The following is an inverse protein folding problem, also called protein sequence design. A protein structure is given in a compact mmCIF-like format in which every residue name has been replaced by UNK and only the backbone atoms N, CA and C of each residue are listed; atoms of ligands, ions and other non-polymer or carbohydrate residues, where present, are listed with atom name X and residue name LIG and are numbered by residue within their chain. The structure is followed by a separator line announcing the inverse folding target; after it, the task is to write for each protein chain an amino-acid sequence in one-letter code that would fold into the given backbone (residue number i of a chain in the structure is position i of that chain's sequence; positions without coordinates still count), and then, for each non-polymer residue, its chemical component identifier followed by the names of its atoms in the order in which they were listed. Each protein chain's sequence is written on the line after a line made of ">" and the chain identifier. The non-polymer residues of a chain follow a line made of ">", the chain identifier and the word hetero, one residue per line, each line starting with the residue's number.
data_IF_774225461060
#
_entry.id   IF_774225461060
#
_cell.length_a   1.000
_cell.length_b   1.000
_cell.length_c   1.000
_cell.angle_alpha   90.00
_cell.angle_beta   90.00
_cell.angle_gamma   90.00
#
_symmetry.space_group_name_H-M   'P 1'
#
loop_
_entity.id
_entity.type
_entity.pdbx_description
1 polymer ?
#
# COMPACT_ATOMS: atom_id res chain seq x y z
N UNK A 1 -0.28 24.90 -29.97
CA UNK A 1 -1.08 23.20 -30.53
C UNK A 1 -0.26 22.31 -29.28
N UNK A 2 1.38 22.49 -29.16
CA UNK A 2 2.11 21.79 -28.03
C UNK A 2 1.87 22.20 -26.82
N UNK A 3 1.40 22.89 -26.44
CA UNK A 3 1.06 23.80 -24.95
C UNK A 3 0.24 22.79 -24.08
N UNK A 4 -1.11 22.32 -24.36
CA UNK A 4 -1.47 21.41 -23.57
C UNK A 4 -1.66 20.21 -23.71
N UNK A 5 -1.13 19.48 -23.93
CA UNK A 5 -0.54 18.41 -23.50
C UNK A 5 0.52 18.11 -22.88
N UNK A 6 1.58 19.06 -22.78
CA UNK A 6 2.45 19.23 -21.68
C UNK A 6 2.39 19.86 -20.41
N UNK A 7 0.92 20.92 -20.45
CA UNK A 7 0.45 21.26 -19.14
C UNK A 7 -0.70 20.13 -18.78
N UNK A 8 -0.85 19.25 -18.97
CA UNK A 8 -1.88 17.78 -18.83
C UNK A 8 -0.83 17.11 -17.98
N UNK A 9 0.07 16.63 -18.58
CA UNK A 9 1.35 15.88 -18.01
C UNK A 9 1.81 16.46 -16.84
N UNK A 10 2.30 17.74 -17.17
CA UNK A 10 2.32 18.14 -15.69
C UNK A 10 1.08 18.01 -14.45
N UNK A 11 -0.15 18.48 -15.10
CA UNK A 11 -0.98 17.92 -14.01
C UNK A 11 -0.91 16.90 -13.68
N UNK A 12 -0.98 15.55 -14.30
CA UNK A 12 -0.72 14.26 -14.15
C UNK A 12 0.00 13.97 -13.21
N UNK A 13 1.30 14.18 -13.40
CA UNK A 13 2.99 14.35 -12.55
C UNK A 13 2.40 15.10 -11.14
N UNK A 14 1.59 16.31 -10.78
CA UNK A 14 1.41 16.66 -9.60
C UNK A 14 0.41 15.79 -8.94
N UNK A 15 -0.76 15.62 -9.84
CA UNK A 15 -1.33 14.41 -9.03
C UNK A 15 -0.24 13.24 -7.94
N UNK A 16 -0.14 12.60 -9.32
CA UNK A 16 1.35 11.34 -8.71
C UNK A 16 2.14 11.90 -7.11
N UNK A 17 2.50 12.88 -7.65
CA UNK A 17 3.10 13.15 -6.32
C UNK A 17 2.66 14.20 -5.02
N UNK A 18 1.29 14.31 -5.18
CA UNK A 18 0.16 14.45 -3.85
C UNK A 18 0.20 13.32 -3.50
N UNK A 19 -0.02 12.18 -4.10
CA UNK A 19 -0.78 10.94 -4.05
C UNK A 19 0.44 10.19 -3.16
N UNK A 20 1.69 10.06 -4.06
CA UNK A 20 2.82 10.01 -3.05
C UNK A 20 3.27 10.39 -1.63
N UNK A 21 3.25 11.60 -1.39
CA UNK A 21 3.41 12.32 -0.11
C UNK A 21 2.42 11.87 0.79
N UNK A 22 1.41 11.54 0.69
CA UNK A 22 0.10 10.87 1.37
C UNK A 22 0.40 9.36 1.74
N UNK A 23 0.70 8.86 1.02
CA UNK A 23 0.41 6.99 0.98
C UNK A 23 1.08 6.65 2.22
N UNK A 24 2.42 7.07 2.70
CA UNK A 24 3.24 6.44 3.90
C UNK A 24 3.24 7.23 5.02
N UNK A 25 2.89 6.43 6.17
CA UNK A 25 3.23 7.34 7.13
C UNK A 25 4.49 7.06 8.06
N UNK A 26 5.15 7.91 8.51
CA UNK A 26 6.23 8.09 9.27
C UNK A 26 6.36 6.81 10.39
N UNK A 27 7.23 6.50 10.93
CA UNK A 27 6.92 5.60 12.14
C UNK A 27 7.22 6.57 13.14
N UNK A 28 7.74 7.82 13.32
CA UNK A 28 7.30 8.78 14.37
C UNK A 28 6.55 9.43 14.56
N UNK A 29 5.60 9.45 13.65
CA UNK A 29 3.90 10.06 13.65
C UNK A 29 2.99 9.17 14.55
N UNK A 30 3.10 7.33 14.39
CA UNK A 30 2.39 7.16 15.20
C UNK A 30 2.45 7.82 16.83
N UNK A 31 0.56 7.56 17.35
CA UNK A 31 0.81 7.64 18.62
C UNK A 31 1.65 6.99 19.41
N UNK A 32 2.18 8.06 20.49
CA UNK A 32 2.93 7.49 21.50
C UNK A 32 2.52 6.78 22.83
N UNK A 33 1.20 7.19 22.76
CA UNK A 33 0.36 6.25 23.78
C UNK A 33 -0.44 5.70 23.89
N UNK A 34 -1.06 4.67 24.34
CA UNK A 34 -1.62 3.18 24.17
C UNK A 34 -3.62 3.87 23.84
N UNK A 35 -3.59 3.44 22.91
CA UNK A 35 -5.39 3.97 22.29
C UNK A 35 -6.78 3.04 22.64
N UNK A 36 -7.42 3.12 22.73
CA UNK A 36 -9.20 2.55 22.84
C UNK A 36 -8.91 1.86 21.29
N UNK A 37 -9.79 0.82 21.26
CA UNK A 37 -10.24 0.23 20.16
C UNK A 37 -11.04 1.75 18.90
N UNK A 38 -12.42 1.98 19.63
CA UNK A 38 -12.78 2.74 18.59
C UNK A 38 -11.69 4.59 18.33
N UNK A 39 -10.36 4.91 18.77
CA UNK A 39 -9.86 5.80 18.32
C UNK A 39 -9.03 4.73 17.11
N UNK A 40 -8.08 3.54 17.61
CA UNK A 40 -7.28 2.99 16.23
C UNK A 40 -8.42 2.87 15.09
N UNK A 41 -9.47 2.59 15.67
CA UNK A 41 -10.69 2.78 13.94
C UNK A 41 -10.65 4.35 13.42
N UNK A 42 -10.80 5.20 13.91
CA UNK A 42 -10.93 6.38 14.19
C UNK A 42 -9.51 7.03 12.79
N UNK A 43 -8.76 6.49 13.51
CA UNK A 43 -6.97 6.54 12.71
C UNK A 43 -6.65 5.85 11.87
N UNK A 44 -7.47 4.93 11.77
CA UNK A 44 -6.93 3.92 10.42
C UNK A 44 -8.21 4.41 9.44
N UNK A 45 -9.16 4.89 9.65
CA UNK A 45 -10.31 5.31 8.63
C UNK A 45 -9.66 7.10 8.24
N UNK A 46 -9.06 7.76 8.68
CA UNK A 46 -8.45 8.93 8.75
C UNK A 46 -7.19 9.08 7.61
N UNK A 47 -6.55 7.28 7.61
CA UNK A 47 -5.36 7.26 6.79
C UNK A 47 -5.43 6.41 5.86
N UNK A 48 -6.46 5.42 6.17
CA UNK A 48 -7.45 4.86 5.00
C UNK A 48 -9.09 4.86 4.62
N UNK A 49 -9.19 6.08 3.79
CA UNK A 49 -10.14 6.43 4.16
C UNK A 49 -11.37 5.29 3.35
N UNK A 50 -10.95 4.87 2.27
CA UNK A 50 -11.54 3.77 1.20
C UNK A 50 -11.80 2.30 2.10
N UNK A 51 -10.55 2.24 3.00
CA UNK A 51 -10.99 0.85 3.70
C UNK A 51 -11.95 0.25 4.67
N UNK A 52 -13.02 1.23 5.24
CA UNK A 52 -13.91 1.73 6.40
C UNK A 52 -14.22 0.40 7.52
N UNK A 53 -12.90 0.74 7.95
CA UNK A 53 -12.66 -0.01 9.67
C UNK A 53 -13.58 0.32 10.62
N UNK A 54 -14.16 -0.87 10.74
CA UNK A 54 -15.15 -1.01 12.03
C UNK A 54 -14.53 -1.83 12.91
N UNK A 55 -15.30 -2.02 14.38
CA UNK A 55 -14.84 -2.69 15.34
C UNK A 55 -14.92 -4.20 14.84
N UNK A 56 -15.91 -4.75 14.18
CA UNK A 56 -15.98 -6.42 13.92
C UNK A 56 -14.80 -6.64 12.91
N UNK A 57 -14.01 -5.85 12.01
CA UNK A 57 -12.90 -5.63 10.83
C UNK A 57 -12.14 -6.09 12.14
N UNK A 58 -11.29 -4.66 13.05
CA UNK A 58 -10.36 -5.57 13.58
C UNK A 58 -10.76 -6.63 14.35
N UNK A 59 -11.71 -7.03 15.25
CA UNK A 59 -11.98 -8.05 15.62
C UNK A 59 -12.01 -9.43 15.12
N UNK A 60 -12.28 -9.32 13.89
CA UNK A 60 -11.73 -10.89 13.53
C UNK A 60 -10.02 -10.63 12.95
N UNK A 61 -9.30 -9.49 12.55
CA UNK A 61 -7.62 -9.58 12.68
C UNK A 61 -7.37 -9.96 13.76
N UNK A 62 -7.84 -9.22 14.90
CA UNK A 62 -7.27 -10.32 15.90
C UNK A 62 -7.57 -12.38 16.78
N UNK A 63 -8.93 -12.33 16.29
CA UNK A 63 -9.46 -13.69 16.44
C UNK A 63 -8.88 -14.04 15.32
N UNK A 64 -8.47 -14.25 13.79
CA UNK A 64 -7.94 -14.86 12.97
C UNK A 64 -6.30 -14.95 13.07
N UNK A 65 -5.63 -13.69 14.80
CA UNK A 65 -4.03 -13.92 14.64
C UNK A 65 -3.59 -13.36 13.79
N UNK A 66 -3.97 -12.29 12.70
CA UNK A 66 -3.18 -11.82 11.83
C UNK A 66 -2.85 -10.34 12.37
N UNK A 67 -3.00 -9.88 13.84
CA UNK A 67 -2.59 -8.80 14.15
C UNK A 67 -2.74 -9.64 16.09
N UNK A 68 -1.79 -8.95 16.63
CA UNK A 68 -1.58 -9.26 18.03
C UNK A 68 -2.40 -8.96 19.14
N UNK A 69 -3.41 -9.60 19.90
CA UNK A 69 -4.32 -9.43 20.58
C UNK A 69 -3.78 -8.28 21.32
N UNK A 70 -4.44 -6.73 21.68
CA UNK A 70 -4.49 -5.97 22.94
C UNK A 70 -4.02 -6.38 23.99
N UNK A 71 -2.84 -5.35 24.96
CA UNK A 71 -2.81 -5.93 26.07
C UNK A 71 -4.14 -6.15 27.07
N UNK A 72 -3.81 -7.16 27.44
CA UNK A 72 -4.59 -7.89 28.30
C UNK A 72 -5.37 -6.59 29.81
N UNK A 73 -6.44 -7.13 29.93
CA UNK A 73 -7.24 -6.35 31.22
C UNK A 73 -7.36 -4.81 30.64
N UNK A 74 -6.99 -4.57 29.65
CA UNK A 74 -6.44 -2.96 29.38
C UNK A 74 -7.11 -2.48 28.33
N UNK A 75 -8.25 -1.38 28.57
CA UNK A 75 -9.33 -1.00 27.88
C UNK A 75 -8.63 -0.21 26.83
N UNK A 76 -7.68 0.94 26.90
CA UNK A 76 -6.39 0.86 26.43
C UNK A 76 -5.44 0.30 26.37
N UNK A 77 -5.64 -0.98 25.13
CA UNK A 77 -4.62 -2.07 24.81
C UNK A 77 -4.01 -2.19 24.12
N UNK A 78 -3.98 -0.94 22.38
CA UNK A 78 -3.69 -1.38 21.43
C UNK A 78 -2.11 0.29 21.66
N UNK A 79 -1.23 -0.41 21.72
CA UNK A 79 -0.04 0.00 21.48
C UNK A 79 0.59 0.43 20.18
N UNK A 80 1.67 1.18 20.39
CA UNK A 80 2.55 1.37 18.71
C UNK A 80 2.41 -0.11 17.66
N UNK A 81 2.49 -0.75 18.74
CA UNK A 81 3.13 -1.91 17.83
C UNK A 81 1.53 -2.55 17.27
N UNK A 82 0.74 -1.94 17.80
CA UNK A 82 -0.55 -3.07 17.12
C UNK A 82 -1.08 -1.74 16.10
N UNK A 83 -0.65 -0.71 16.10
CA UNK A 83 -0.99 0.96 15.30
C UNK A 83 -0.01 -0.17 13.84
N UNK A 84 1.13 -0.31 14.13
CA UNK A 84 2.53 -0.77 13.23
C UNK A 84 1.62 -1.96 12.43
N UNK A 85 1.11 -3.07 13.07
CA UNK A 85 0.72 -3.89 12.32
C UNK A 85 -0.90 -4.21 11.29
N UNK A 86 -1.44 -3.12 11.88
CA UNK A 86 -2.90 -2.84 10.88
C UNK A 86 -1.86 -1.75 9.95
N UNK A 87 -1.36 -0.73 10.00
CA UNK A 87 -0.94 -0.10 9.19
C UNK A 87 -0.49 -0.78 7.60
N UNK A 88 0.67 -1.58 8.21
CA UNK A 88 0.85 -2.83 7.20
C UNK A 88 0.08 -3.58 7.07
N UNK A 89 -1.07 -3.77 7.51
CA UNK A 89 -2.29 -5.18 6.60
C UNK A 89 -2.75 -3.83 6.32
N UNK A 90 -3.36 -2.53 6.35
CA UNK A 90 -4.17 -1.78 5.42
C UNK A 90 -3.39 -1.62 4.66
N UNK A 91 -2.03 -1.33 4.27
CA UNK A 91 -1.26 -1.33 2.34
C UNK A 91 -1.20 -2.67 2.11
N UNK A 92 -1.77 -3.85 2.47
CA UNK A 92 -2.02 -5.03 2.18
C UNK A 92 -3.51 -5.47 1.48
N UNK A 93 -4.40 -4.99 2.56
CA UNK A 93 -5.64 -5.23 2.33
C UNK A 93 -6.26 -5.37 1.03
N UNK A 94 -6.68 -3.88 0.55
CA UNK A 94 -7.04 -4.00 -1.15
C UNK A 94 -6.65 -5.05 -2.11
N UNK A 95 -5.57 -5.30 -1.77
CA UNK A 95 -5.19 -6.67 -2.49
C UNK A 95 -4.82 -8.26 -2.41
N UNK A 96 -4.79 -8.15 -0.95
CA UNK A 96 -4.84 -9.27 -0.57
C UNK A 96 -5.66 -9.79 0.48
N UNK A 97 -6.10 -11.14 0.25
CA UNK A 97 -7.23 -12.06 1.73
C UNK A 97 -6.44 -11.79 3.17
N UNK A 98 -7.52 -11.52 4.06
CA UNK A 98 -6.94 -12.36 5.82
C UNK A 98 -5.71 -13.16 5.51
N UNK A 99 -5.93 -14.52 4.84
CA UNK A 99 -5.28 -15.61 4.86
C UNK A 99 -3.52 -15.05 4.19
N UNK A 100 -4.06 -14.51 2.87
CA UNK A 100 -2.68 -14.25 2.02
C UNK A 100 -1.37 -13.62 2.86
N UNK A 101 -2.55 -11.75 4.06
CA UNK A 101 -1.65 -11.45 4.79
C UNK A 101 -0.79 -11.87 6.21
N UNK A 102 -1.65 -12.75 6.53
CA UNK A 102 -1.17 -13.73 7.24
C UNK A 102 0.40 -14.57 7.31
N UNK A 103 0.22 -14.79 5.97
CA UNK A 103 1.46 -15.57 5.77
C UNK A 103 2.08 -14.87 4.98
N UNK A 104 2.29 -13.96 4.42
CA UNK A 104 3.08 -12.60 4.50
C UNK A 104 4.04 -11.88 5.83
N UNK A 105 2.58 -11.76 7.14
CA UNK A 105 3.79 -11.63 8.08
C UNK A 105 4.44 -12.47 8.62
N UNK A 106 3.72 -14.12 8.53
CA UNK A 106 4.66 -15.40 8.91
C UNK A 106 6.21 -15.68 8.30
N UNK A 107 6.21 -14.96 7.15
CA UNK A 107 8.03 -14.70 6.66
C UNK A 107 8.65 -13.92 8.00
N UNK A 108 8.56 -13.44 8.56
CA UNK A 108 8.76 -12.36 9.55
C UNK A 108 8.89 -12.45 11.14
N UNK A 109 7.83 -12.79 11.39
CA UNK A 109 6.95 -12.82 12.56
C UNK A 109 6.54 -14.54 12.87
N UNK A 110 6.83 -15.35 13.43
CA UNK A 110 6.87 -16.89 13.47
C UNK A 110 5.37 -16.84 14.15
N UNK A 111 4.97 -16.46 15.23
CA UNK A 111 3.95 -15.78 16.20
C UNK A 111 3.23 -14.87 16.26
N UNK A 112 2.31 -14.16 15.80
CA UNK A 112 1.67 -12.67 16.10
C UNK A 112 1.92 -12.98 17.53
N UNK A 113 0.99 -13.68 18.35
CA UNK A 113 0.56 -13.39 19.73
C UNK A 113 1.98 -13.60 20.65
N UNK A 114 3.16 -14.40 20.10
CA UNK A 114 4.96 -14.51 21.18
C UNK A 114 5.72 -14.05 19.83
N UNK A 115 6.72 -12.89 20.57
CA UNK A 115 7.31 -12.45 19.76
C UNK A 115 9.45 -12.78 19.65
N UNK A 116 8.95 -14.05 20.73
CA UNK A 116 10.47 -14.53 21.07
C UNK A 116 11.64 -15.15 20.03
N UNK A 117 10.84 -15.33 18.87
CA UNK A 117 11.84 -16.07 17.83
C UNK A 117 11.25 -14.75 16.74
N UNK A 118 10.56 -14.15 16.36
CA UNK A 118 10.85 -13.09 15.37
C UNK A 118 12.18 -12.96 14.77
N UNK A 119 12.23 -12.90 13.26
CA UNK A 119 13.30 -12.72 12.88
C UNK A 119 13.99 -11.41 12.63
N UNK A 120 12.65 -10.34 12.45
CA UNK A 120 12.86 -8.93 12.90
C UNK A 120 11.94 -8.57 13.74
N UNK A 121 12.08 -7.54 14.52
CA UNK A 121 10.87 -6.66 15.30
C UNK A 121 10.08 -5.94 14.16
N UNK A 122 8.83 -5.50 14.63
CA UNK A 122 7.90 -5.00 13.78
C UNK A 122 8.02 -3.79 13.53
N UNK A 123 8.48 -2.74 14.97
CA UNK A 123 9.76 -1.53 14.25
C UNK A 123 10.49 -1.49 13.27
N UNK A 124 11.47 -2.63 13.55
CA UNK A 124 12.81 -2.07 12.29
C UNK A 124 12.19 -2.64 11.07
N UNK A 125 10.96 -3.57 10.83
CA UNK A 125 10.53 -3.95 9.77
C UNK A 125 9.79 -3.47 9.36
N UNK A 126 8.65 -1.92 9.92
CA UNK A 126 8.50 -0.94 9.44
C UNK A 126 9.02 0.13 8.74
N UNK A 127 10.38 0.41 9.49
CA UNK A 127 10.70 1.55 9.19
C UNK A 127 12.06 1.26 7.83
N UNK A 128 12.48 -0.07 7.80
CA UNK A 128 12.99 -0.40 7.05
C UNK A 128 11.80 -0.04 5.57
N UNK A 129 10.73 -0.31 5.92
CA UNK A 129 9.58 -0.22 4.45
C UNK A 129 9.12 0.86 4.38
N UNK A 130 9.03 1.38 5.28
CA UNK A 130 8.90 3.20 4.90
C UNK A 130 10.15 3.86 4.28
N UNK A 131 11.31 3.74 5.07
CA UNK A 131 12.33 4.34 4.04
C UNK A 131 12.43 3.58 2.71
N UNK A 132 12.48 2.32 2.19
CA UNK A 132 12.59 1.62 0.76
C UNK A 132 11.54 2.25 0.35
N UNK A 133 10.25 2.74 0.27
CA UNK A 133 9.16 3.52 -0.35
C UNK A 133 9.51 4.74 -0.05
N UNK A 134 9.85 5.42 0.45
CA UNK A 134 10.18 7.04 0.16
C UNK A 134 11.06 7.57 -0.88
N UNK A 135 12.03 6.41 -0.71
CA UNK A 135 12.83 6.50 -1.97
C UNK A 135 12.53 5.88 -3.27
N UNK A 136 11.77 5.17 -2.96
CA UNK A 136 11.16 4.67 -4.47
C UNK A 136 10.45 5.55 -5.22
N UNK A 137 9.40 6.20 -3.80
CA UNK A 137 8.25 7.21 -4.32
C UNK A 137 8.93 8.64 -5.20
N UNK A 138 9.88 8.78 -4.54
CA UNK A 138 10.56 10.02 -5.04
C UNK A 138 11.36 9.28 -6.44
N UNK A 139 11.65 8.31 -7.17
CA UNK A 139 11.92 7.50 -8.04
C UNK A 139 10.63 7.63 -9.06
N UNK A 140 9.33 6.87 -8.54
CA UNK A 140 8.30 6.95 -9.43
C UNK A 140 7.77 8.60 -9.62
N UNK A 141 8.04 9.74 -9.03
CA UNK A 141 7.46 10.72 -9.05
C UNK A 141 8.80 11.22 -10.26
N UNK A 142 10.33 10.95 -9.98
CA UNK A 142 11.15 11.46 -10.63
C UNK A 142 10.77 10.90 -12.17
N UNK A 143 10.77 9.67 -12.65
CA UNK A 143 10.52 8.77 -14.03
C UNK A 143 9.09 9.38 -14.93
N UNK A 144 9.27 10.40 -15.62
CA UNK A 144 8.14 10.35 -16.01
C UNK A 144 7.62 9.31 -16.88
N UNK A 145 6.26 8.50 -16.22
CA UNK A 145 5.85 7.10 -16.14
C UNK A 145 5.25 7.07 -17.75
N UNK A 146 5.05 7.80 -18.15
CA UNK A 146 5.00 7.44 -20.10
C UNK A 146 6.13 8.75 -20.77
N UNK A 147 6.65 7.62 -21.61
CA UNK A 147 7.81 7.95 -22.80
C UNK A 147 7.14 8.78 -23.75
N UNK A 148 7.08 10.15 -23.23
CA UNK A 148 6.43 11.42 -23.90
C UNK A 148 6.11 11.61 -25.59
N UNK A 149 7.83 11.25 -25.64
CA UNK A 149 8.14 10.88 -27.15
C UNK A 149 7.40 9.86 -28.10
N UNK A 150 7.18 8.88 -27.07
CA UNK A 150 6.17 7.55 -27.50
C UNK A 150 5.06 7.97 -27.96
N UNK A 151 4.36 8.25 -26.87
CA UNK A 151 2.85 8.98 -26.80
C UNK A 151 2.77 9.61 -27.98
N UNK A 152 3.60 10.78 -28.18
CA UNK A 152 3.44 11.90 -29.13
C UNK A 152 3.69 10.97 -30.47
N UNK A 153 4.84 10.45 -30.48
CA UNK A 153 4.73 9.49 -31.97
C UNK A 153 3.72 8.89 -32.67
N UNK A 154 2.75 8.28 -31.10
CA UNK A 154 1.88 7.37 -31.83
C UNK A 154 0.52 8.51 -32.11
N UNK A 155 0.20 9.52 -31.47
CA UNK A 155 -1.11 9.88 -31.71
C UNK A 155 -0.93 10.91 -32.81
N UNK A 156 0.60 11.70 -33.47
CA UNK A 156 0.70 12.58 -34.00
C UNK A 156 0.30 11.17 -35.34
N UNK A 157 0.83 10.46 -35.18
CA UNK A 157 0.26 9.57 -36.74
C UNK A 157 -1.16 9.15 -36.96
N UNK A 158 -1.95 9.73 -36.07
CA UNK A 158 -3.69 9.25 -36.25
C UNK A 158 -4.58 10.17 -36.61
N UNK A 159 -3.95 11.58 -37.22
CA UNK A 159 -4.62 12.70 -37.78
C UNK A 159 -5.75 13.08 -37.09
N UNK A 160 -5.45 13.39 -35.22
CA UNK A 160 -6.58 13.64 -34.51
C UNK A 160 -6.97 15.17 -34.57
N UNK A 161 -7.63 15.38 -34.00
CA UNK A 161 -8.19 16.91 -33.72
C UNK A 161 -7.71 17.11 -32.14
N UNK A 162 -7.33 18.41 -31.58
CA UNK A 162 -7.30 18.54 -30.64
C UNK A 162 -7.99 17.90 -29.04
N UNK A 163 -9.08 18.00 -29.28
CA UNK A 163 -10.20 17.44 -28.47
C UNK A 163 -9.80 15.74 -28.12
N UNK A 164 -9.58 15.65 -29.07
CA UNK A 164 -9.17 13.57 -29.39
C UNK A 164 -8.17 13.59 -28.71
N UNK A 165 -6.70 14.22 -29.40
CA UNK A 165 -5.43 13.68 -28.73
C UNK A 165 -5.46 13.73 -27.70
N UNK A 166 -6.11 14.74 -27.12
CA UNK A 166 -6.48 14.85 -25.42
C UNK A 166 -7.03 13.92 -24.84
N UNK A 167 -8.34 12.97 -24.94
CA UNK A 167 -8.89 12.02 -24.64
C UNK A 167 -8.13 10.96 -25.11
N UNK A 168 -7.35 10.56 -25.83
CA UNK A 168 -6.26 9.49 -26.39
C UNK A 168 -5.48 9.38 -25.11
N UNK A 169 -4.61 10.81 -24.90
CA UNK A 169 -3.57 10.50 -24.15
C UNK A 169 -3.71 10.19 -22.39
N UNK A 170 -5.24 10.86 -22.27
CA UNK A 170 -5.91 10.11 -20.97
C UNK A 170 -6.25 8.89 -20.82
N UNK A 171 -6.60 8.39 -21.66
CA UNK A 171 -7.07 6.75 -21.50
C UNK A 171 -6.28 5.95 -22.20
N UNK A 172 -4.81 6.13 -22.76
CA UNK A 172 -3.27 5.75 -22.79
C UNK A 172 -3.27 5.20 -21.32
N UNK A 173 -3.05 6.69 -21.16
CA UNK A 173 -2.41 6.99 -19.41
C UNK A 173 -3.17 5.66 -18.37
N UNK A 174 -4.22 5.93 -18.69
CA UNK A 174 -5.11 5.26 -17.57
C UNK A 174 -4.71 4.07 -17.90
N UNK A 175 -4.43 3.17 -18.99
CA UNK A 175 -5.25 1.94 -19.46
C UNK A 175 -2.99 1.36 -19.16
N UNK A 176 -2.65 2.09 -19.09
CA UNK A 176 -1.18 1.93 -18.53
C UNK A 176 -0.84 1.52 -17.11
N UNK A 177 -0.92 2.78 -16.69
CA UNK A 177 -1.23 2.20 -15.08
C UNK A 177 -2.46 1.05 -14.20
N UNK A 178 -3.56 1.03 -14.95
CA UNK A 178 -4.01 -0.51 -15.09
C UNK A 178 -3.60 -1.75 -14.96
N UNK A 179 -2.61 -1.38 -16.29
CA UNK A 179 -1.83 -2.61 -16.48
C UNK A 179 -0.88 -3.00 -15.76
N UNK A 180 -0.24 -1.96 -15.62
CA UNK A 180 1.10 -2.36 -14.53
C UNK A 180 0.56 -2.34 -13.13
N UNK A 181 -0.80 -1.69 -12.40
CA UNK A 181 -1.03 -2.31 -10.99
C UNK A 181 -1.77 -4.04 -10.88
N UNK A 182 -1.86 -4.48 -12.31
CA UNK A 182 -2.73 -5.74 -12.93
C UNK A 182 -1.57 -6.46 -12.27
N UNK A 183 0.01 -6.10 -13.58
CA UNK A 183 0.53 -6.91 -13.56
C UNK A 183 1.84 -7.18 -11.98
N UNK A 184 1.67 -6.23 -11.38
CA UNK A 184 1.87 -5.75 -9.58
C UNK A 184 1.52 -6.67 -9.13
N UNK A 185 0.03 -6.58 -8.95
CA UNK A 185 -1.09 -7.52 -8.61
C UNK A 185 -0.80 -8.82 -8.60
N UNK A 186 -0.64 -9.53 -9.99
CA UNK A 186 -0.16 -10.99 -10.08
C UNK A 186 1.07 -11.42 -9.05
N UNK A 187 1.67 -10.63 -9.47
CA UNK A 187 3.36 -10.82 -9.04
C UNK A 187 3.30 -11.07 -7.57
N UNK A 188 2.61 -10.08 -6.60
CA UNK A 188 2.84 -10.32 -5.12
C UNK A 188 1.75 -11.63 -4.80
N UNK A 189 0.79 -11.71 -5.57
CA UNK A 189 -0.24 -13.33 -5.69
C UNK A 189 0.66 -14.07 -5.92
N UNK A 190 2.00 -13.99 -7.12
CA UNK A 190 2.46 -15.42 -7.26
C UNK A 190 3.52 -15.60 -5.92
N UNK A 191 4.19 -14.42 -5.43
CA UNK A 191 5.12 -14.37 -4.41
C UNK A 191 4.85 -15.08 -3.11
N UNK A 192 3.21 -14.51 -2.79
CA UNK A 192 2.86 -15.15 -1.58
C UNK A 192 2.35 -16.34 -1.48
N UNK A 193 1.80 -16.78 -2.54
CA UNK A 193 1.53 -18.34 -2.66
C UNK A 193 2.73 -19.19 -3.07
N UNK A 194 4.07 -19.11 -3.29
CA UNK A 194 5.17 -19.78 -3.50
C UNK A 194 6.21 -19.86 -2.37
N UNK A 195 5.60 -19.06 -1.84
CA UNK A 195 6.03 -19.01 -0.20
C UNK A 195 5.84 -19.30 0.65
N UNK A 196 4.23 -19.37 0.62
CA UNK A 196 2.88 -20.19 1.84
C UNK A 196 3.48 -21.66 1.49
N UNK A 197 3.70 -22.30 -0.27
CA UNK A 197 3.15 -23.44 -0.43
C UNK A 197 4.58 -24.31 0.42
N UNK A 198 5.78 -23.36 0.35
CA UNK A 198 6.69 -24.29 0.89
C UNK A 198 6.99 -24.50 1.95
N UNK A 199 6.43 -23.75 3.26
CA UNK A 199 5.90 -23.84 4.29
C UNK A 199 5.28 -25.57 4.81
N UNK A 200 4.13 -25.88 4.10
CA UNK A 200 3.25 -26.94 4.29
C UNK A 200 4.01 -27.74 3.89
N UNK A 201 5.37 -28.26 3.10
CA UNK A 201 6.18 -29.11 2.86
C UNK A 201 7.24 -29.41 3.48
N UNK A 202 7.21 -28.64 4.42
CA UNK A 202 8.42 -29.18 5.57
C UNK A 202 7.86 -29.27 6.98
N UNK A 203 6.11 -29.76 7.33
CA UNK A 203 5.69 -30.55 8.50
C UNK A 203 5.55 -32.06 7.86
#
# INVERSE_FOLDING_TARGET
>A
MENNNLEKIEYINKLAKEISNNTIVDYEDFPKYDLFLSQVIDYLNDKFEEEDYTNNIVQNYIKNEVISKPQDGKKRGYTKLHLVQLVLLSYMRPLLTTEEIKNVFTLAFNEINDRGDDIISWENAYKIFSDIQKDSFKDFVARQHFDEDKLKDIITKLELNSDEENRITIFLIVMTLICQASAIKKLVKKIVNDYTDKLDYNE
#
